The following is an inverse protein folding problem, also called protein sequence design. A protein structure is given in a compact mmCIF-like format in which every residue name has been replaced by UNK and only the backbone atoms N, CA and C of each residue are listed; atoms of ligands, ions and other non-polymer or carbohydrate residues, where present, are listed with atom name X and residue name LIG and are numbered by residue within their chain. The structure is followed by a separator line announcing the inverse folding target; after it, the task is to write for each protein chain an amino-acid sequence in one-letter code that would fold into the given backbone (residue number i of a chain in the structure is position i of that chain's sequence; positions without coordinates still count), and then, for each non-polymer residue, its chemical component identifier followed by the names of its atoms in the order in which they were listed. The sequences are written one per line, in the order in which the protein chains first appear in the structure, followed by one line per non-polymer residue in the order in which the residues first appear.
data_IF_523414701314
#
_entry.id   IF_523414701314
#
_cell.length_a   1.000
_cell.length_b   1.000
_cell.length_c   1.000
_cell.angle_alpha   90.00
_cell.angle_beta   90.00
_cell.angle_gamma   90.00
#
_symmetry.space_group_name_H-M   'P 1'
#
loop_
_entity.id
_entity.type
_entity.pdbx_description
1 polymer ?
#
# COMPACT_ATOMS: atom_id res chain seq x y z
N UNK A 1 28.00 -8.39 -20.33
CA UNK A 1 26.64 -7.68 -19.67
C UNK A 1 25.27 -8.51 -19.89
N UNK A 2 24.28 -8.94 -18.74
CA UNK A 2 23.24 -9.73 -18.55
C UNK A 2 22.28 -8.66 -19.70
N UNK A 3 21.84 -9.05 -20.47
CA UNK A 3 20.45 -8.87 -20.99
C UNK A 3 19.21 -9.12 -19.87
N UNK A 4 18.40 -8.17 -19.68
CA UNK A 4 17.60 -8.69 -18.79
C UNK A 4 16.85 -7.78 -18.05
N UNK A 5 17.15 -6.31 -18.39
CA UNK A 5 16.12 -4.88 -17.69
C UNK A 5 16.10 -4.30 -18.74
N UNK A 6 15.44 -4.66 -19.63
CA UNK A 6 14.42 -3.67 -20.22
C UNK A 6 13.43 -3.77 -19.52
N UNK A 7 13.04 -2.49 -18.94
CA UNK A 7 11.78 -2.32 -18.56
C UNK A 7 10.67 -2.51 -19.37
N UNK A 8 9.62 -3.62 -19.17
CA UNK A 8 8.66 -3.74 -20.17
C UNK A 8 8.11 -2.51 -20.11
N UNK A 9 7.71 -1.90 -21.37
CA UNK A 9 7.34 -0.75 -21.68
C UNK A 9 5.96 -0.19 -21.09
N UNK A 10 5.97 -0.41 -19.51
CA UNK A 10 5.18 0.35 -18.95
C UNK A 10 4.03 1.55 -19.99
N UNK A 11 2.88 1.38 -20.30
CA UNK A 11 2.09 2.04 -20.74
C UNK A 11 2.25 3.14 -20.26
N UNK A 12 3.12 4.12 -20.80
CA UNK A 12 2.45 5.47 -20.35
C UNK A 12 1.76 6.12 -19.93
N UNK A 13 0.29 5.85 -20.55
CA UNK A 13 -0.75 5.98 -19.75
C UNK A 13 -1.29 4.61 -19.14
N UNK A 14 -0.82 4.64 -17.64
CA UNK A 14 -1.91 3.56 -17.08
C UNK A 14 -3.16 3.67 -16.37
N UNK A 15 -4.17 2.87 -16.40
CA UNK A 15 -5.40 3.37 -16.37
C UNK A 15 -5.87 3.58 -15.11
N UNK A 16 -4.78 3.45 -14.04
CA UNK A 16 -5.15 4.07 -12.98
C UNK A 16 -5.07 5.60 -12.40
N UNK A 17 -3.56 5.78 -13.39
CA UNK A 17 -3.16 7.68 -14.17
C UNK A 17 -4.25 8.16 -14.57
N UNK A 18 -4.65 7.36 -15.52
CA UNK A 18 -6.19 7.92 -15.91
C UNK A 18 -7.37 8.49 -15.87
N UNK A 19 -7.79 7.85 -15.37
CA UNK A 19 -8.68 7.37 -13.95
C UNK A 19 -8.38 8.54 -12.60
N UNK A 20 -7.18 8.82 -11.97
CA UNK A 20 -7.55 9.41 -11.20
C UNK A 20 -7.70 11.00 -11.62
N UNK A 21 -6.94 11.27 -12.87
CA UNK A 21 -6.50 12.59 -13.40
C UNK A 21 -8.30 13.08 -14.16
N UNK A 22 -9.04 12.14 -14.44
CA UNK A 22 -10.52 12.23 -15.18
C UNK A 22 -10.92 12.52 -13.74
N UNK A 23 -11.05 11.97 -12.69
CA UNK A 23 -12.15 11.89 -11.11
C UNK A 23 -11.62 13.33 -10.18
N UNK A 24 -10.26 13.52 -10.32
CA UNK A 24 -9.78 14.89 -10.19
C UNK A 24 -10.41 16.07 -10.52
N UNK A 25 -9.64 16.28 -12.24
CA UNK A 25 -9.91 16.96 -13.17
C UNK A 25 -11.70 17.06 -12.94
N UNK A 26 -12.84 16.53 -13.38
CA UNK A 26 -14.25 16.78 -12.96
C UNK A 26 -14.50 16.99 -11.82
N UNK A 27 -13.97 16.07 -10.47
CA UNK A 27 -14.38 16.61 -9.34
C UNK A 27 -13.90 18.09 -9.04
N UNK A 28 -12.66 18.74 -9.37
CA UNK A 28 -12.73 20.07 -9.22
C UNK A 28 -13.60 20.87 -10.07
N UNK A 29 -13.35 20.39 -11.25
CA UNK A 29 -14.61 21.54 -12.38
C UNK A 29 -15.70 21.73 -11.74
N UNK A 30 -16.75 20.70 -11.71
CA UNK A 30 -18.19 20.27 -10.28
C UNK A 30 -17.82 21.62 -9.39
N UNK A 31 -16.58 20.87 -8.75
CA UNK A 31 -16.53 21.58 -7.51
C UNK A 31 -16.58 23.43 -7.74
N UNK A 32 -16.09 23.41 -9.02
CA UNK A 32 -15.54 25.00 -9.05
C UNK A 32 -16.83 25.82 -9.73
N UNK A 33 -17.90 25.04 -10.09
CA UNK A 33 -19.12 25.37 -10.97
C UNK A 33 -20.14 25.79 -9.40
N UNK A 34 -19.67 25.02 -8.21
CA UNK A 34 -20.93 25.26 -6.79
C UNK A 34 -20.58 26.67 -6.71
N UNK A 35 -19.68 27.39 -6.97
CA UNK A 35 -19.13 28.92 -6.41
C UNK A 35 -18.50 28.73 -4.78
N UNK A 36 -18.57 27.69 -4.61
CA UNK A 36 -17.57 27.74 -3.13
C UNK A 36 -16.65 27.51 -3.11
N UNK A 37 -15.77 28.51 -2.20
CA UNK A 37 -14.50 28.85 -2.10
C UNK A 37 -13.94 27.46 -1.62
N UNK A 38 -12.54 27.68 -2.36
CA UNK A 38 -11.55 26.32 -1.91
C UNK A 38 -11.71 25.05 -2.70
N UNK A 39 -12.65 24.94 -3.92
CA UNK A 39 -12.83 23.90 -4.71
C UNK A 39 -11.44 22.76 -5.01
N UNK A 40 -10.08 23.70 -5.20
CA UNK A 40 -8.99 23.02 -5.10
C UNK A 40 -8.77 21.87 -4.37
N UNK A 41 -9.44 21.88 -3.18
CA UNK A 41 -8.51 21.18 -2.12
C UNK A 41 -9.72 19.76 -2.80
N UNK A 42 -10.68 19.40 -3.37
CA UNK A 42 -11.11 18.15 -3.96
C UNK A 42 -10.09 17.58 -4.71
N UNK A 43 -9.09 18.14 -5.36
CA UNK A 43 -8.72 17.93 -6.59
C UNK A 43 -7.51 16.92 -5.54
N UNK A 44 -6.97 17.83 -4.54
CA UNK A 44 -5.99 17.07 -3.64
C UNK A 44 -6.50 15.81 -2.95
N UNK A 45 -7.41 15.75 -2.71
CA UNK A 45 -8.45 14.96 -1.58
C UNK A 45 -8.27 13.42 -2.64
N UNK A 46 -8.60 13.66 -3.85
CA UNK A 46 -8.40 12.90 -4.91
C UNK A 46 -7.19 11.89 -5.05
N UNK A 47 -6.55 13.17 -5.23
CA UNK A 47 -5.01 12.80 -5.47
C UNK A 47 -4.16 11.97 -4.40
N UNK A 48 -4.45 11.89 -3.00
CA UNK A 48 -4.18 11.83 -1.79
C UNK A 48 -4.89 10.28 -1.59
N UNK A 49 -5.85 9.86 -1.97
CA UNK A 49 -7.11 8.87 -1.98
C UNK A 49 -6.44 7.41 -3.21
N UNK A 50 -6.80 8.49 -4.38
CA UNK A 50 -6.54 7.37 -5.24
C UNK A 50 -5.52 6.10 -5.11
N UNK A 51 -6.01 4.96 -5.29
CA UNK A 51 -5.16 3.96 -4.78
C UNK A 51 -5.63 3.27 -6.23
N UNK A 52 -4.65 1.89 -6.65
CA UNK A 52 -5.11 0.48 -7.43
C UNK A 52 -6.50 -0.05 -7.02
N UNK A 53 -6.78 0.05 -5.64
CA UNK A 53 -7.66 -1.04 -5.20
C UNK A 53 -8.70 0.17 -4.71
N UNK A 54 -10.28 -0.64 -4.52
CA UNK A 54 -10.82 0.05 -3.76
C UNK A 54 -11.23 -0.04 -2.39
N UNK A 55 -10.27 -1.34 -1.70
CA UNK A 55 -10.07 -0.95 -0.20
C UNK A 55 -8.84 -0.33 0.07
N UNK A 56 -8.11 -0.33 -0.48
CA UNK A 56 -6.77 0.56 -0.50
C UNK A 56 -7.45 2.28 -0.68
N UNK A 57 -8.37 2.66 -1.49
CA UNK A 57 -8.67 3.78 -1.25
C UNK A 57 -9.90 4.46 -0.07
N UNK A 58 -10.49 3.52 0.16
CA UNK A 58 -11.17 3.53 1.27
C UNK A 58 -9.93 3.70 3.02
N UNK A 59 -9.38 2.73 2.87
CA UNK A 59 -8.42 2.65 3.75
C UNK A 59 -7.68 4.47 3.97
N UNK A 60 -6.91 4.59 2.83
CA UNK A 60 -6.52 5.77 2.81
C UNK A 60 -7.38 6.78 2.75
N UNK A 61 -8.86 7.01 2.20
CA UNK A 61 -9.83 7.89 2.42
C UNK A 61 -10.07 8.22 4.26
N UNK A 62 -10.14 7.16 5.04
CA UNK A 62 -10.20 6.80 6.72
C UNK A 62 -9.29 7.73 7.04
N UNK A 63 -8.35 7.15 6.67
CA UNK A 63 -7.02 7.79 7.26
C UNK A 63 -6.95 9.60 6.91
N UNK A 64 -7.23 9.91 5.80
CA UNK A 64 -7.42 11.12 5.44
C UNK A 64 -8.21 11.91 6.03
N UNK A 65 -9.37 11.54 6.21
CA UNK A 65 -10.89 12.14 7.17
C UNK A 65 -10.26 11.98 8.62
N UNK A 66 -9.89 11.12 9.37
CA UNK A 66 -9.86 11.11 10.76
C UNK A 66 -8.18 12.41 10.61
N UNK A 67 -7.92 12.18 9.98
CA UNK A 67 -5.85 12.84 10.31
C UNK A 67 -6.69 14.48 9.79
N UNK A 68 -7.32 15.12 9.17
CA UNK A 68 -8.11 16.28 8.61
C UNK A 68 -8.74 16.62 9.98
N UNK A 69 -9.62 15.64 10.40
CA UNK A 69 -10.40 15.95 11.74
C UNK A 69 -9.43 16.21 13.00
N UNK A 70 -8.58 15.43 13.07
CA UNK A 70 -7.65 15.49 14.27
C UNK A 70 -6.65 16.85 14.02
N UNK A 71 -6.05 17.47 12.86
CA UNK A 71 -5.56 18.14 12.39
C UNK A 71 -6.46 19.74 12.66
N UNK A 72 -7.77 19.64 12.50
CA UNK A 72 -8.48 20.85 12.56
C UNK A 72 -9.06 20.75 14.05
N UNK A 73 -9.31 20.11 14.79
CA UNK A 73 -9.44 20.37 16.55
C UNK A 73 -7.92 20.71 17.54
N UNK A 74 -6.98 19.96 16.93
CA UNK A 74 -5.46 20.50 17.26
C UNK A 74 -5.22 22.15 16.70
N UNK A 75 -5.77 22.64 15.32
CA UNK A 75 -5.51 23.81 14.86
C UNK A 75 -6.30 24.39 15.84
N UNK A 76 -7.52 24.49 15.92
CA UNK A 76 -8.38 25.16 17.03
C UNK A 76 -7.98 25.37 18.34
N UNK A 77 -7.44 24.47 19.30
CA UNK A 77 -7.13 24.31 20.16
C UNK A 77 -5.81 25.26 20.71
N UNK A 78 -5.01 24.35 19.23
CA UNK A 78 -3.35 25.30 19.58
C UNK A 78 -3.57 27.43 18.83
N UNK A 79 -4.40 27.41 18.40
CA UNK A 79 -4.62 28.65 17.86
C UNK A 79 -5.13 29.21 19.02
N UNK A 80 -6.29 29.06 20.04
CA UNK A 80 -6.85 29.54 21.37
C UNK A 80 -5.38 29.26 22.48
N UNK A 81 -4.77 28.07 22.59
CA UNK A 81 -4.49 27.65 23.85
C UNK A 81 -2.94 28.34 23.84
N UNK A 82 -2.40 29.15 22.57
CA UNK A 82 -1.06 29.20 22.06
C UNK A 82 -0.93 30.52 21.98
N UNK A 83 -2.07 31.89 22.25
CA UNK A 83 -2.45 33.24 21.81
C UNK A 83 -0.92 33.67 22.57
N UNK A 84 -0.12 34.21 22.03
CA UNK A 84 1.18 34.89 22.61
C UNK A 84 2.92 33.99 23.38
N UNK A 85 2.30 33.32 22.55
CA UNK A 85 3.44 32.39 22.15
C UNK A 85 4.13 32.60 20.43
N UNK A 86 5.46 32.31 20.29
CA UNK A 86 5.77 32.75 18.89
C UNK A 86 5.38 31.87 18.34
N UNK A 87 4.90 32.16 16.66
CA UNK A 87 4.31 31.22 15.91
C UNK A 87 4.98 29.91 15.42
N UNK A 88 6.53 29.95 15.14
CA UNK A 88 7.58 28.71 14.97
C UNK A 88 7.27 27.76 16.23
N UNK A 89 7.12 28.44 17.63
CA UNK A 89 6.84 27.27 19.09
C UNK A 89 5.89 26.90 19.00
N UNK A 90 4.87 27.27 18.71
CA UNK A 90 3.55 27.16 18.59
C UNK A 90 3.02 25.76 17.22
N UNK A 91 3.88 26.28 15.95
CA UNK A 91 3.59 25.88 15.34
C UNK A 91 3.75 23.88 15.08
N UNK A 92 5.19 24.17 15.95
CA UNK A 92 5.61 23.35 16.50
C UNK A 92 5.19 21.92 17.77
N UNK A 93 5.03 22.93 18.53
CA UNK A 93 4.17 22.30 19.89
C UNK A 93 2.57 21.84 19.23
N UNK A 94 1.97 22.16 18.44
CA UNK A 94 0.96 21.79 17.87
C UNK A 94 1.11 20.70 16.72
N UNK A 95 1.81 20.49 16.34
CA UNK A 95 2.52 19.81 14.96
C UNK A 95 2.79 18.54 15.98
N UNK A 96 3.73 18.48 17.11
CA UNK A 96 4.07 18.00 17.91
C UNK A 96 3.06 17.05 18.79
N UNK A 97 2.10 17.54 19.26
CA UNK A 97 0.99 16.90 19.54
C UNK A 97 -0.06 16.17 18.64
N UNK A 98 -0.04 16.98 17.29
CA UNK A 98 -0.39 16.01 16.48
C UNK A 98 0.54 14.54 16.17
N UNK A 99 1.84 14.60 16.52
CA UNK A 99 2.60 13.59 15.64
C UNK A 99 2.09 12.02 17.05
N UNK A 100 2.04 12.70 17.85
CA UNK A 100 1.70 12.12 19.12
C UNK A 100 0.42 11.30 19.30
N UNK A 101 -0.80 12.30 18.78
CA UNK A 101 -1.80 11.42 18.86
C UNK A 101 -2.24 10.48 17.58
N UNK A 102 -1.78 11.04 16.61
CA UNK A 102 -1.47 10.45 15.65
C UNK A 102 -0.60 9.01 15.45
N UNK A 103 -0.03 8.59 16.37
CA UNK A 103 0.69 7.80 16.47
C UNK A 103 -0.23 6.35 17.55
N UNK A 104 -0.79 7.42 18.34
CA UNK A 104 -1.89 6.95 19.40
C UNK A 104 -2.74 6.05 18.77
N UNK A 105 -3.65 6.97 17.68
CA UNK A 105 -4.63 6.78 16.94
C UNK A 105 -4.33 5.57 15.63
N UNK A 106 -2.88 5.58 15.40
CA UNK A 106 -2.40 4.63 14.26
C UNK A 106 -3.03 5.12 12.98
N UNK A 107 -2.44 6.46 13.11
CA UNK A 107 -2.98 7.28 11.46
C UNK A 107 -1.37 7.31 10.85
N UNK A 108 -1.31 6.58 10.44
CA UNK A 108 0.14 6.26 9.69
C UNK A 108 0.48 7.03 8.58
N UNK A 109 -0.59 7.68 7.69
CA UNK A 109 -0.98 8.47 6.65
C UNK A 109 -1.62 10.06 7.09
N UNK A 110 -2.63 9.26 7.94
CA UNK A 110 -3.58 10.27 7.91
C UNK A 110 -2.87 11.49 9.04
N UNK A 111 -2.13 11.18 9.53
CA UNK A 111 -1.19 12.70 10.15
C UNK A 111 -0.26 13.69 9.56
N UNK A 112 -0.36 13.32 8.14
CA UNK A 112 0.14 14.32 7.18
C UNK A 112 -0.78 15.47 6.63
N UNK A 113 -2.05 14.27 6.42
CA UNK A 113 -3.26 15.79 6.10
C UNK A 113 -3.97 16.34 7.26
N UNK A 114 -3.33 16.05 8.59
CA UNK A 114 -3.83 17.17 9.43
C UNK A 114 -2.20 17.90 9.64
N UNK A 115 -1.49 17.67 9.56
CA UNK A 115 -0.13 18.42 9.58
C UNK A 115 -0.19 19.51 8.60
N UNK A 116 -1.12 19.10 7.05
CA UNK A 116 -1.13 19.98 6.47
C UNK A 116 -2.04 21.01 6.54
N UNK A 117 -3.12 20.59 7.31
CA UNK A 117 -3.89 21.31 8.11
C UNK A 117 -3.66 22.19 8.92
N UNK A 118 -2.74 21.89 9.87
CA UNK A 118 -2.10 23.24 10.95
C UNK A 118 -1.58 23.96 10.27
N UNK A 119 -0.62 23.48 9.20
CA UNK A 119 0.43 24.84 8.63
C UNK A 119 -0.18 25.83 7.80
N UNK A 120 -1.30 25.01 6.87
CA UNK A 120 -2.40 26.19 6.27
C UNK A 120 -2.68 26.83 6.98
N UNK A 121 -3.75 26.71 7.99
CA UNK A 121 -4.08 27.22 9.58
C UNK A 121 -3.51 28.55 10.05
N UNK A 122 -2.28 28.17 10.65
CA UNK A 122 -1.57 28.74 10.91
C UNK A 122 -0.93 30.09 10.16
N UNK A 123 -0.66 30.01 8.87
CA UNK A 123 0.56 30.39 7.94
C UNK A 123 -0.67 31.06 7.13
N UNK A 124 -1.71 31.22 6.92
CA UNK A 124 -2.39 31.53 5.78
C UNK A 124 -4.10 31.62 5.97
N UNK A 125 -4.44 31.28 7.02
CA UNK A 125 -6.05 31.43 7.22
C UNK A 125 -6.21 31.89 8.61
N UNK A 126 -5.56 32.33 9.30
CA UNK A 126 -5.44 32.95 10.71
C UNK A 126 -6.37 33.85 11.27
N UNK A 127 -6.57 34.75 9.87
CA UNK A 127 -8.38 35.24 10.40
C UNK A 127 -9.42 34.99 10.05
N UNK A 128 -9.41 33.76 9.59
CA UNK A 128 -10.87 33.17 9.16
C UNK A 128 -11.08 31.20 9.46
N UNK A 129 -10.11 30.60 10.44
CA UNK A 129 -9.77 29.32 11.00
C UNK A 129 -11.44 29.10 11.02
N UNK A 130 -12.51 29.78 11.66
CA UNK A 130 -14.06 29.27 11.75
C UNK A 130 -14.66 28.88 10.40
N UNK A 131 -14.69 29.72 9.20
CA UNK A 131 -14.88 29.42 8.48
C UNK A 131 -14.13 28.25 7.22
N UNK A 132 -12.89 28.69 7.04
CA UNK A 132 -12.41 27.99 6.30
C UNK A 132 -12.84 26.18 6.70
N UNK A 133 -12.26 25.71 7.85
CA UNK A 133 -12.01 24.49 8.70
C UNK A 133 -13.33 23.80 8.18
N UNK A 134 -14.56 23.87 7.88
CA UNK A 134 -15.28 23.37 7.71
C UNK A 134 -15.53 22.89 6.12
N UNK A 135 -15.26 23.97 5.45
CA UNK A 135 -14.99 24.17 4.20
C UNK A 135 -13.87 23.12 3.47
N UNK A 136 -12.78 23.41 4.42
CA UNK A 136 -11.90 22.45 3.75
C UNK A 136 -11.91 20.87 4.31
N UNK A 137 -12.76 20.38 5.35
CA UNK A 137 -13.58 19.12 6.00
C UNK A 137 -14.59 18.54 4.91
N UNK A 138 -15.62 19.33 4.33
CA UNK A 138 -16.64 19.23 2.85
C UNK A 138 -15.58 18.74 1.69
N UNK A 139 -14.44 19.89 1.66
CA UNK A 139 -14.18 19.29 -0.06
C UNK A 139 -13.09 17.87 0.05
N UNK A 140 -12.43 18.20 1.49
CA UNK A 140 -11.73 17.08 1.34
C UNK A 140 -12.81 15.52 1.36
N UNK A 141 -14.38 15.59 1.94
CA UNK A 141 -15.09 14.33 2.05
C UNK A 141 -15.64 14.18 0.65
N UNK A 142 -15.94 15.66 0.15
CA UNK A 142 -16.06 14.90 -1.21
C UNK A 142 -15.33 14.40 -2.23
N UNK A 143 -13.70 14.89 -2.08
CA UNK A 143 -13.04 14.32 -3.08
C UNK A 143 -12.79 13.06 -2.65
N UNK A 144 -12.79 12.19 -1.45
CA UNK A 144 -13.00 10.89 -0.95
C UNK A 144 -13.96 10.55 -1.62
N UNK A 145 -15.48 11.05 -1.43
CA UNK A 145 -16.36 10.10 -1.86
C UNK A 145 -16.15 10.19 -3.53
N UNK A 146 -15.60 11.01 -4.22
CA UNK A 146 -15.51 10.68 -5.58
C UNK A 146 -14.80 9.90 -6.30
N UNK A 147 -13.98 9.66 -5.10
CA UNK A 147 -12.81 8.81 -5.83
C UNK A 147 -13.35 7.38 -5.65
N UNK A 148 -14.02 7.09 -4.38
CA UNK A 148 -14.74 5.44 -4.05
C UNK A 148 -15.75 5.90 -4.78
N UNK A 149 -16.88 6.50 -5.78
CA UNK A 149 -17.58 6.16 -6.63
C UNK A 149 -16.84 6.35 -7.67
N UNK A 150 -16.32 6.44 -8.10
CA UNK A 150 -14.98 6.60 -9.21
C UNK A 150 -14.23 4.88 -9.96
N UNK A 151 -13.90 4.63 -8.86
CA UNK A 151 -13.04 3.49 -8.31
C UNK A 151 -14.42 2.49 -8.72
N UNK A 152 -15.62 2.12 -8.42
CA UNK A 152 -16.49 1.43 -8.43
C UNK A 152 -17.50 1.63 -9.79
N UNK A 153 -17.18 2.77 -9.97
CA UNK A 153 -17.84 2.50 -11.57
C UNK A 153 -17.13 2.91 -12.74
N UNK A 154 -15.65 3.12 -12.85
CA UNK A 154 -14.58 2.76 -13.87
C UNK A 154 -13.85 2.11 -13.51
N UNK A 155 -13.80 0.80 -14.25
CA UNK A 155 -12.72 -0.18 -14.28
C UNK A 155 -12.53 -0.38 -12.82
N UNK A 156 -13.49 -1.60 -12.41
CA UNK A 156 -13.19 -2.29 -10.79
C UNK A 156 -12.37 -2.76 -10.72
N UNK A 157 -11.34 -2.30 -10.29
CA UNK A 157 -9.93 -3.14 -10.01
C UNK A 157 -10.28 -4.07 -8.76
N UNK A 158 -10.62 -5.09 -8.76
CA UNK A 158 -10.89 -5.87 -7.71
C UNK A 158 -9.51 -6.66 -7.17
N UNK A 159 -9.47 -5.96 -6.03
CA UNK A 159 -7.93 -6.29 -5.00
C UNK A 159 -7.61 -7.36 -4.99
N UNK A 160 -8.57 -8.64 -5.15
CA UNK A 160 -8.88 -10.00 -5.08
C UNK A 160 -8.08 -10.56 -6.03
N UNK A 161 -8.56 -10.14 -7.17
CA UNK A 161 -8.18 -10.46 -8.31
C UNK A 161 -6.61 -10.47 -8.84
N UNK A 162 -6.38 -9.01 -8.40
CA UNK A 162 -4.80 -8.64 -8.02
C UNK A 162 -4.13 -9.58 -7.43
N UNK A 163 -4.76 -9.50 -6.48
CA UNK A 163 -3.56 -10.26 -5.24
C UNK A 163 -4.01 -11.54 -5.58
N UNK A 164 -4.72 -13.01 -5.96
CA UNK A 164 -4.48 -13.92 -6.27
C UNK A 164 -3.39 -13.70 -7.74
N UNK A 165 -3.67 -12.72 -8.72
CA UNK A 165 -2.52 -13.27 -9.57
C UNK A 165 -0.93 -13.11 -9.10
N UNK A 166 -0.45 -12.29 -7.84
CA UNK A 166 0.75 -11.92 -7.31
C UNK A 166 0.90 -13.45 -6.95
N UNK A 167 -0.15 -13.45 -6.20
CA UNK A 167 0.34 -15.16 -5.46
C UNK A 167 0.86 -16.54 -6.20
N UNK A 168 -0.07 -16.18 -7.68
CA UNK A 168 0.20 -17.53 -8.75
C UNK A 168 1.48 -16.93 -9.12
N UNK A 169 1.67 -16.09 -9.65
CA UNK A 169 3.01 -15.37 -9.99
C UNK A 169 4.40 -15.96 -8.71
N UNK A 170 4.03 -15.65 -7.40
CA UNK A 170 4.93 -16.38 -6.38
C UNK A 170 4.98 -17.79 -6.58
N UNK A 171 4.13 -18.07 -6.84
CA UNK A 171 3.81 -20.12 -6.86
C UNK A 171 4.80 -20.66 -8.24
N UNK A 172 4.41 -19.68 -9.30
CA UNK A 172 5.54 -19.86 -10.35
C UNK A 172 6.75 -19.55 -10.13
N UNK A 173 7.58 -18.68 -9.60
CA UNK A 173 8.75 -18.01 -9.40
C UNK A 173 9.13 -19.46 -8.10
N UNK A 174 8.41 -19.72 -6.97
CA UNK A 174 9.12 -20.87 -6.22
C UNK A 174 9.23 -22.36 -7.02
N UNK A 175 8.13 -22.68 -8.00
CA UNK A 175 8.14 -24.13 -8.83
C UNK A 175 9.41 -23.75 -9.87
N UNK A 176 9.41 -22.69 -10.10
CA UNK A 176 10.71 -22.32 -11.23
C UNK A 176 11.86 -22.94 -10.03
N UNK A 177 12.25 -22.05 -9.31
CA UNK A 177 13.18 -22.13 -7.88
C UNK A 177 12.95 -23.40 -7.59
N UNK A 178 12.22 -24.16 -7.35
CA UNK A 178 12.70 -25.61 -6.92
C UNK A 178 13.20 -26.60 -8.02
N UNK A 179 12.82 -26.51 -9.65
CA UNK A 179 13.14 -27.22 -10.72
C UNK A 179 14.55 -26.71 -11.13
N UNK A 180 15.16 -25.64 -10.47
CA UNK A 180 16.25 -25.18 -10.64
C UNK A 180 17.38 -25.86 -9.46
N UNK A 181 16.65 -26.09 -8.46
CA UNK A 181 17.33 -26.88 -7.42
C UNK A 181 17.51 -28.27 -7.45
N UNK A 182 16.03 -29.15 -8.30
CA UNK A 182 16.39 -30.29 -8.38
C UNK A 182 17.29 -31.33 -9.12
N UNK A 183 17.83 -30.62 -9.95
CA UNK A 183 19.31 -31.02 -10.19
C UNK A 183 20.47 -31.11 -9.17
N UNK A 184 20.52 -30.49 -8.29
CA UNK A 184 21.70 -30.22 -7.57
C UNK A 184 21.61 -31.41 -6.02
N UNK A 185 20.15 -31.60 -5.94
CA UNK A 185 20.03 -32.48 -4.83
C UNK A 185 20.17 -34.35 -5.87
N UNK A 186 19.83 -34.57 -6.60
CA UNK A 186 20.33 -35.72 -7.31
C UNK A 186 20.92 -35.34 -8.89
N UNK A 187 21.75 -35.40 -9.12
CA UNK A 187 22.83 -35.49 -9.81
C UNK A 187 22.28 -36.45 -11.17
N UNK A 188 22.05 -37.50 -10.93
CA UNK A 188 21.27 -38.66 -11.55
C UNK A 188 19.92 -38.46 -12.30
N UNK A 189 19.43 -37.17 -11.80
CA UNK A 189 17.89 -37.05 -12.63
C UNK A 189 18.80 -36.11 -13.59
N UNK A 190 19.37 -35.44 -13.97
CA UNK A 190 19.59 -34.25 -14.76
C UNK A 190 21.15 -35.14 -15.90
N UNK A 191 22.15 -35.38 -15.17
CA UNK A 191 22.97 -36.10 -16.33
C UNK A 191 24.02 -35.31 -16.70
N UNK A 192 24.32 -33.84 -16.31
CA UNK A 192 24.91 -32.87 -16.71
C UNK A 192 24.81 -31.64 -15.43
N UNK A 193 25.74 -32.21 -14.44
CA UNK A 193 26.47 -31.40 -13.24
C UNK A 193 27.10 -29.96 -13.56
N UNK A 194 27.02 -29.41 -14.46
CA UNK A 194 28.09 -28.75 -14.30
C UNK A 194 27.76 -27.62 -15.47
N UNK A 195 26.70 -26.41 -14.95
CA UNK A 195 26.60 -25.25 -15.37
C UNK A 195 25.25 -24.23 -14.84
N UNK A 196 24.40 -25.05 -14.21
CA UNK A 196 23.37 -24.10 -13.28
C UNK A 196 24.19 -23.03 -12.41
N UNK A 197 23.98 -21.43 -13.02
CA UNK A 197 23.71 -20.36 -12.05
C UNK A 197 23.58 -20.98 -10.86
N UNK A 198 24.48 -20.38 -9.78
CA UNK A 198 23.53 -20.81 -8.06
C UNK A 198 22.72 -19.72 -8.16
N UNK A 199 21.88 -20.65 -7.41
CA UNK A 199 19.97 -19.75 -7.41
C UNK A 199 21.16 -18.66 -5.85
N UNK A 200 21.18 -17.57 -6.26
CA UNK A 200 21.56 -16.58 -5.47
C UNK A 200 20.93 -16.30 -4.22
N UNK A 201 21.92 -15.73 -3.45
CA UNK A 201 20.84 -15.27 -2.56
C UNK A 201 20.12 -13.73 -2.75
N UNK A 202 20.55 -13.50 -4.18
CA UNK A 202 19.79 -12.17 -4.68
C UNK A 202 18.09 -12.88 -5.00
N UNK A 203 17.84 -14.18 -5.23
CA UNK A 203 16.77 -14.81 -5.43
C UNK A 203 15.44 -15.05 -4.55
N UNK A 204 16.30 -15.55 -3.53
CA UNK A 204 15.84 -15.92 -2.22
C UNK A 204 15.66 -13.99 -1.55
N UNK A 205 16.11 -13.27 -2.03
CA UNK A 205 15.48 -12.34 -1.22
C UNK A 205 14.17 -11.63 -2.44
N UNK A 206 14.28 -11.45 -3.21
CA UNK A 206 13.03 -11.04 -4.48
C UNK A 206 12.21 -12.21 -3.41
N UNK A 207 11.90 -13.44 -3.57
CA UNK A 207 10.87 -14.28 -3.14
C UNK A 207 10.29 -13.85 -2.00
N UNK A 208 11.13 -13.31 -0.78
CA UNK A 208 10.73 -13.13 0.32
C UNK A 208 10.04 -11.59 0.31
N UNK A 209 10.76 -10.76 -0.21
CA UNK A 209 9.89 -9.67 -0.58
C UNK A 209 9.01 -9.30 -1.33
N UNK A 210 8.83 -10.57 -2.22
CA UNK A 210 7.33 -10.00 -2.46
C UNK A 210 6.57 -11.11 -2.31
N UNK A 211 6.59 -12.25 -0.75
CA UNK A 211 5.91 -12.57 0.09
C UNK A 211 5.45 -11.32 1.23
N UNK A 212 6.32 -10.33 1.44
CA UNK A 212 6.10 -9.23 2.41
C UNK A 212 5.46 -8.43 1.56
N UNK A 213 5.31 -7.94 0.06
CA UNK A 213 4.65 -6.88 -0.63
C UNK A 213 2.84 -7.43 -0.62
N UNK A 214 2.94 -8.64 -0.68
CA UNK A 214 1.48 -9.51 -0.67
C UNK A 214 1.09 -9.47 0.44
N UNK A 215 1.65 -9.15 1.66
CA UNK A 215 1.14 -9.25 3.21
C UNK A 215 0.74 -8.21 3.57
N UNK A 216 1.45 -6.83 2.74
CA UNK A 216 1.09 -5.15 3.20
C UNK A 216 0.26 -5.01 2.44
N UNK A 217 -0.48 -5.49 1.51
CA UNK A 217 -1.66 -5.43 0.58
C UNK A 217 -3.06 -5.96 1.50
N UNK A 218 -2.82 -7.25 2.20
CA UNK A 218 -3.82 -8.15 3.00
C UNK A 218 -4.87 -7.08 4.12
N UNK A 219 -4.13 -6.34 4.56
CA UNK A 219 -5.87 -5.06 5.07
C UNK A 219 -6.42 -4.29 4.18
N UNK A 220 -5.93 -4.30 3.46
CA UNK A 220 -6.32 -3.29 2.31
C UNK A 220 -7.50 -4.22 1.50
N UNK A 221 -7.08 -5.63 1.11
CA UNK A 221 -8.06 -6.65 0.62
C UNK A 221 -8.99 -7.10 1.83
N UNK A 222 -9.00 -6.74 2.86
CA UNK A 222 -9.97 -7.30 3.96
C UNK A 222 -10.82 -6.47 4.50
N UNK A 223 -10.61 -5.11 4.08
CA UNK A 223 -11.62 -4.22 4.01
C UNK A 223 -12.67 -3.96 2.65
N UNK A 224 -12.14 -4.11 1.21
CA UNK A 224 -13.00 -5.03 0.21
C UNK A 224 -13.89 -5.99 0.57
N UNK A 225 -13.55 -7.23 1.48
CA UNK A 225 -14.50 -7.85 1.52
C UNK A 225 -15.55 -7.85 2.31
N UNK A 226 -15.56 -6.79 3.23
CA UNK A 226 -16.90 -6.37 3.84
C UNK A 226 -16.31 -6.81 5.01
N UNK A 227 -17.63 -6.50 5.94
CA UNK A 227 -17.39 -6.35 7.36
C UNK A 227 -17.37 -7.84 8.36
N UNK A 228 -17.75 -8.96 7.14
CA UNK A 228 -16.82 -9.98 8.14
C UNK A 228 -15.76 -10.58 7.19
N UNK A 229 -14.93 -10.10 7.07
CA UNK A 229 -13.92 -10.38 6.12
C UNK A 229 -13.36 -11.70 6.49
N UNK A 230 -13.40 -12.44 7.87
CA UNK A 230 -12.76 -13.15 8.32
C UNK A 230 -13.44 -14.73 8.04
N UNK A 231 -14.82 -14.61 7.46
CA UNK A 231 -15.68 -15.71 6.95
C UNK A 231 -15.68 -15.85 5.33
N UNK A 232 -15.30 -14.86 4.60
CA UNK A 232 -14.91 -15.32 3.38
C UNK A 232 -13.68 -16.21 3.22
N UNK A 233 -14.17 -17.37 1.91
CA UNK A 233 -13.37 -18.57 1.37
C UNK A 233 -11.91 -18.11 1.07
N UNK A 234 -12.04 -16.44 0.51
CA UNK A 234 -10.65 -16.15 -0.09
C UNK A 234 -9.56 -15.64 1.44
N UNK A 235 -10.09 -15.27 2.43
CA UNK A 235 -9.31 -15.08 3.77
C UNK A 235 -8.94 -15.98 4.08
N UNK A 236 -9.36 -17.58 3.85
CA UNK A 236 -8.55 -18.47 4.72
C UNK A 236 -7.70 -19.18 3.67
N UNK A 237 -8.13 -19.06 2.33
CA UNK A 237 -7.30 -19.44 1.20
C UNK A 237 -5.87 -18.53 1.38
N UNK A 238 -6.05 -17.37 1.25
CA UNK A 238 -4.62 -16.81 1.96
C UNK A 238 -4.27 -16.83 2.91
N UNK A 239 -4.17 -16.93 3.93
CA UNK A 239 -4.25 -17.90 5.19
C UNK A 239 -3.71 -19.27 4.88
N UNK A 240 -4.06 -20.21 4.39
CA UNK A 240 -3.28 -21.11 3.92
C UNK A 240 -2.13 -20.64 3.00
N UNK A 241 -2.29 -20.62 1.83
CA UNK A 241 -0.66 -20.01 1.15
C UNK A 241 0.12 -19.15 1.77
N UNK A 242 -0.06 -18.12 2.66
CA UNK A 242 1.22 -17.65 3.16
C UNK A 242 1.76 -18.30 4.48
N UNK A 243 0.90 -19.18 4.74
CA UNK A 243 1.79 -20.54 5.56
C UNK A 243 2.87 -21.29 4.63
N UNK A 244 2.39 -21.43 3.61
CA UNK A 244 2.98 -22.61 2.90
C UNK A 244 3.81 -21.60 1.98
N UNK A 245 3.69 -20.82 1.20
CA UNK A 245 4.90 -19.61 0.60
C UNK A 245 5.86 -19.40 2.14
N UNK A 246 5.48 -19.29 2.93
CA UNK A 246 6.53 -19.12 4.35
C UNK A 246 7.78 -20.17 4.55
N UNK A 247 6.96 -21.90 4.64
CA UNK A 247 7.72 -22.75 4.34
C UNK A 247 8.27 -22.94 2.92
N UNK A 248 7.98 -22.58 2.25
CA UNK A 248 9.04 -23.16 0.96
C UNK A 248 9.87 -21.99 0.98
N UNK A 249 10.01 -20.78 1.01
CA UNK A 249 10.30 -20.14 1.01
C UNK A 249 11.80 -20.11 1.95
N UNK A 250 11.79 -20.37 3.26
CA UNK A 250 12.64 -20.81 4.11
C UNK A 250 13.20 -22.09 3.74
N UNK A 251 12.23 -22.89 3.73
CA UNK A 251 13.26 -24.28 2.71
C UNK A 251 14.10 -23.73 1.04
N UNK A 252 13.85 -23.00 0.62
CA UNK A 252 15.08 -22.51 -0.99
C UNK A 252 15.78 -21.32 0.54
N UNK A 253 15.98 -21.00 0.84
CA UNK A 253 16.64 -20.08 1.90
C UNK A 253 17.69 -20.83 2.85
N UNK A 254 17.21 -22.71 3.01
CA UNK A 254 18.19 -23.25 3.90
C UNK A 254 18.87 -24.06 3.00
N UNK A 255 18.75 -24.24 1.36
CA UNK A 255 18.96 -25.29 0.56
C UNK A 255 20.52 -23.95 -0.18
N UNK A 256 19.87 -22.46 -0.19
CA UNK A 256 20.83 -21.17 -0.61
C UNK A 256 22.04 -21.63 -0.07
N UNK A 257 22.03 -21.97 1.13
CA UNK A 257 23.11 -21.17 2.22
C UNK A 257 23.85 -22.82 2.46
N UNK A 258 23.48 -23.89 2.53
CA UNK A 258 23.82 -25.27 3.09
C UNK A 258 23.35 -26.25 2.02
N UNK A 259 24.08 -26.02 0.55
CA UNK A 259 23.73 -27.44 -0.21
C UNK A 259 23.90 -28.43 -0.08
N UNK A 260 23.13 -29.12 0.03
CA UNK A 260 22.98 -30.63 1.16
C UNK A 260 24.06 -31.42 -0.06
N UNK A 261 24.83 -31.78 0.23
CA UNK A 261 25.90 -32.76 -0.10
C UNK A 261 25.35 -34.27 0.68
N UNK A 262 24.19 -34.49 -0.09
CA UNK A 262 23.78 -36.16 -0.24
C UNK A 262 25.05 -37.25 -0.45
N UNK A 263 25.92 -37.11 0.56
CA UNK A 263 26.63 -38.16 0.40
C UNK A 263 25.92 -39.59 0.75
N UNK A 264 24.88 -39.61 1.53
CA UNK A 264 24.05 -40.97 2.03
C UNK A 264 22.91 -41.32 0.87
N UNK A 265 23.55 -42.30 0.69
CA UNK A 265 22.94 -43.20 -0.47
C UNK A 265 21.05 -43.88 -0.18
N UNK A 266 21.40 -44.02 1.15
CA UNK A 266 19.87 -44.08 2.09
C UNK A 266 18.98 -43.62 1.69
N UNK A 267 19.21 -41.84 2.12
CA UNK A 267 18.16 -41.11 2.40
C UNK A 267 18.03 -40.66 0.85
N UNK A 268 18.90 -40.64 -0.03
CA UNK A 268 17.83 -40.79 -1.84
C UNK A 268 17.10 -41.68 -1.86
N UNK A 269 16.72 -42.83 -1.53
CA UNK A 269 15.84 -44.01 -1.62
C UNK A 269 14.53 -43.76 -0.96
N UNK A 270 14.56 -42.62 0.09
CA UNK A 270 13.46 -42.43 1.17
C UNK A 270 12.80 -40.81 0.77
N UNK A 271 13.20 -40.25 -0.63
CA UNK A 271 12.67 -39.30 -1.51
C UNK A 271 11.82 -39.32 -2.41
N UNK A 272 11.96 -40.83 -3.01
CA UNK A 272 11.29 -41.18 -3.74
C UNK A 272 9.93 -42.15 -3.06
#
# INVERSE_FOLDING_TARGET
LPRGLEPDGAAVINRNALRTALTAGLGNAFASLSGVEFSQYVALAVLAVSSGTYGGALALGRQRLLGTALGSVLLLIGYEGLRGVPMPLALALTLGALRLLGGILKLQVGYKAGGMIIVMGWLVHEGGLASWIPIRFFWTSFGVLITLLALRLFWPARGLDSSLAQVAGLLGQLQSCFCDLAPRVDPAITGQGEGADPIGIGRYRALRNQLIAIRQQRPALLQELGTLPERHPATMLMANFDATASRLITLVGGLVREPPTLQDPQLVVQLH
#
